data_IF_508766092995
#
_entry.id   IF_508766092995
#
_cell.length_a   1.000
_cell.length_b   1.000
_cell.length_c   1.000
_cell.angle_alpha   90.00
_cell.angle_beta   90.00
_cell.angle_gamma   90.00
#
_symmetry.space_group_name_H-M   'P 1'
#
loop_
_entity.id
_entity.type
_entity.pdbx_description
1 polymer ?
#
# COMPACT_ATOMS: atom_id res chain seq x y z
N UNK A 1 11.10 -10.94 11.70
CA UNK A 1 10.52 -10.43 10.65
C UNK A 1 11.64 -10.40 9.44
N UNK A 2 13.17 -10.79 9.59
CA UNK A 2 13.37 -11.62 8.65
C UNK A 2 13.37 -12.44 7.75
N UNK A 3 13.12 -13.67 8.40
CA UNK A 3 12.61 -14.84 8.18
C UNK A 3 11.65 -14.96 7.25
N UNK A 4 10.72 -14.75 7.78
CA UNK A 4 9.26 -14.89 7.32
C UNK A 4 9.00 -13.66 6.23
N UNK A 5 9.72 -13.28 5.65
CA UNK A 5 9.96 -11.85 5.31
C UNK A 5 8.52 -10.74 5.29
N UNK A 6 8.76 -10.77 6.79
CA UNK A 6 7.60 -9.68 7.05
C UNK A 6 8.04 -7.92 7.26
N UNK A 7 6.84 -7.63 6.97
CA UNK A 7 7.03 -6.33 6.75
C UNK A 7 5.78 -5.68 7.26
N UNK A 8 6.10 -4.21 8.18
CA UNK A 8 5.43 -2.99 8.91
C UNK A 8 4.89 -1.90 7.79
N UNK A 9 3.64 -1.61 7.62
CA UNK A 9 3.01 -1.10 6.48
C UNK A 9 1.99 0.09 7.34
N UNK A 10 0.99 0.60 6.65
CA UNK A 10 -0.06 1.49 6.87
C UNK A 10 0.46 2.70 7.70
N UNK A 11 -0.36 3.55 8.33
CA UNK A 11 -0.50 4.35 9.01
C UNK A 11 0.49 4.56 9.90
N UNK A 12 1.21 3.19 10.94
CA UNK A 12 2.36 3.53 11.49
C UNK A 12 3.52 3.53 10.50
N UNK A 13 3.62 3.75 9.52
CA UNK A 13 5.14 3.59 9.66
C UNK A 13 5.16 5.13 8.56
N UNK A 14 3.88 5.75 8.29
CA UNK A 14 3.79 7.51 8.01
C UNK A 14 4.07 8.24 9.16
N UNK A 15 3.69 8.00 10.47
CA UNK A 15 4.18 8.71 11.83
C UNK A 15 5.71 8.11 12.27
N UNK A 16 6.02 7.08 11.77
CA UNK A 16 7.70 6.91 11.78
C UNK A 16 8.37 7.78 10.98
N UNK A 17 8.16 8.17 10.12
CA UNK A 17 8.68 8.95 8.96
C UNK A 17 8.35 9.92 9.29
N UNK A 18 7.47 10.64 9.42
CA UNK A 18 6.90 12.28 9.52
C UNK A 18 6.57 12.40 10.48
N UNK A 19 6.62 11.55 11.80
CA UNK A 19 7.03 12.26 13.49
C UNK A 19 5.45 12.07 13.71
N UNK A 20 4.95 12.89 14.99
CA UNK A 20 3.61 12.67 15.41
C UNK A 20 2.62 13.28 15.11
N UNK A 21 2.81 13.26 13.56
CA UNK A 21 1.67 14.35 12.88
C UNK A 21 0.02 13.86 13.60
N UNK A 22 0.08 12.18 13.80
CA UNK A 22 -1.43 12.07 14.15
C UNK A 22 -1.23 10.62 14.95
N UNK A 23 -2.42 9.79 15.70
CA UNK A 23 -1.79 8.17 16.14
C UNK A 23 -2.48 7.45 15.22
N UNK A 24 -1.83 6.58 14.92
CA UNK A 24 -2.17 5.21 14.00
C UNK A 24 -3.25 4.24 14.61
N UNK A 25 -4.19 4.30 13.88
CA UNK A 25 -5.24 2.66 14.86
C UNK A 25 -5.24 1.77 14.88
N UNK A 26 -4.32 1.14 14.00
CA UNK A 26 -3.75 -0.20 14.00
C UNK A 26 -2.36 -0.32 13.18
N UNK A 27 -1.70 -1.27 13.78
CA UNK A 27 -0.57 -1.67 13.00
C UNK A 27 -0.81 -2.62 11.80
N UNK A 28 -0.18 -2.81 10.28
CA UNK A 28 -0.89 -3.29 9.38
C UNK A 28 1.14 -4.23 8.81
N UNK A 29 1.17 -5.62 9.42
CA UNK A 29 1.55 -6.71 9.18
C UNK A 29 1.76 -7.39 7.90
N UNK A 30 2.54 -7.57 6.82
CA UNK A 30 2.61 -7.97 5.77
C UNK A 30 3.09 -9.07 5.35
N UNK A 31 3.02 -10.65 4.92
CA UNK A 31 3.84 -11.70 4.63
C UNK A 31 3.46 -12.39 3.10
N UNK A 32 4.45 -12.96 3.00
CA UNK A 32 4.28 -13.64 1.64
C UNK A 32 3.13 -14.75 1.82
N UNK A 33 2.52 -15.04 0.34
CA UNK A 33 1.61 -16.48 0.67
C UNK A 33 2.61 -17.76 1.18
N UNK A 34 1.83 -18.53 2.48
CA UNK A 34 2.39 -19.41 3.36
C UNK A 34 2.59 -19.12 4.47
N UNK A 35 3.38 -18.18 4.72
CA UNK A 35 4.07 -17.53 5.78
C UNK A 35 2.90 -17.09 7.40
N UNK A 36 1.44 -17.24 7.05
CA UNK A 36 0.86 -16.28 7.58
C UNK A 36 0.94 -17.10 9.25
N UNK A 37 1.27 -18.62 9.00
CA UNK A 37 0.99 -19.52 10.17
C UNK A 37 2.24 -19.27 10.90
N UNK A 38 3.02 -18.82 10.83
CA UNK A 38 4.25 -18.79 11.33
C UNK A 38 4.26 -17.23 12.51
N UNK A 39 3.90 -16.37 11.67
CA UNK A 39 3.03 -15.03 12.73
C UNK A 39 2.31 -15.45 13.25
N UNK A 40 1.36 -16.01 13.18
CA UNK A 40 -0.26 -16.51 13.75
C UNK A 40 0.43 -16.75 15.09
N UNK A 41 1.20 -18.06 14.99
CA UNK A 41 2.15 -19.05 16.07
C UNK A 41 2.90 -18.31 17.28
N UNK A 42 3.51 -17.06 16.21
CA UNK A 42 4.67 -16.19 16.93
C UNK A 42 3.50 -15.53 18.07
N UNK A 43 2.72 -14.27 17.80
CA UNK A 43 1.71 -13.75 17.97
C UNK A 43 1.15 -14.39 19.55
N UNK A 44 0.23 -15.69 18.99
CA UNK A 44 -0.27 -16.52 20.19
C UNK A 44 0.55 -16.90 21.30
N UNK A 45 1.60 -17.40 21.03
CA UNK A 45 3.04 -18.11 21.78
C UNK A 45 3.50 -16.62 23.00
N UNK A 46 3.95 -15.77 22.24
CA UNK A 46 4.99 -14.57 22.42
C UNK A 46 4.42 -13.32 22.81
N UNK A 47 2.84 -13.30 23.05
CA UNK A 47 2.73 -12.22 23.05
C UNK A 47 0.96 -12.34 23.85
N UNK A 48 0.49 -10.95 24.30
CA UNK A 48 -1.00 -11.09 24.61
C UNK A 48 -1.87 -10.86 23.33
N UNK A 49 -1.66 -10.80 22.33
CA UNK A 49 -2.88 -10.47 21.54
C UNK A 49 -3.54 -11.15 21.31
N UNK A 50 -4.54 -11.52 20.71
CA UNK A 50 -5.99 -12.77 20.61
C UNK A 50 -6.16 -11.99 19.27
N UNK A 51 -6.61 -13.82 18.45
CA UNK A 51 -7.15 -13.35 17.57
C UNK A 51 -8.89 -12.78 17.64
N UNK A 52 -9.05 -11.92 16.82
CA UNK A 52 -9.96 -11.42 16.52
C UNK A 52 -10.86 -12.23 15.25
N UNK A 53 -11.49 -13.30 16.40
CA UNK A 53 -12.75 -13.98 15.26
C UNK A 53 -13.59 -12.63 15.16
N UNK A 54 -14.32 -12.44 13.54
CA UNK A 54 -15.22 -11.56 13.82
C UNK A 54 -16.25 -11.96 14.47
N UNK A 55 -16.66 -11.25 15.36
CA UNK A 55 -18.24 -11.92 16.11
C UNK A 55 -19.22 -11.82 14.94
N UNK A 56 -20.22 -12.90 14.34
CA UNK A 56 -21.14 -12.79 13.44
C UNK A 56 -22.00 -11.49 13.84
N UNK A 57 -21.68 -10.72 13.53
CA UNK A 57 -23.03 -9.36 13.32
C UNK A 57 -23.02 -9.98 12.53
N UNK A 58 -24.76 -10.46 12.92
CA UNK A 58 -25.67 -10.99 11.88
C UNK A 58 -25.61 -11.05 10.15
N UNK A 59 -25.62 -12.19 10.10
CA UNK A 59 -26.21 -12.93 8.88
C UNK A 59 -27.06 -12.37 7.89
N UNK A 60 -26.85 -10.50 7.94
CA UNK A 60 -27.64 -9.70 7.18
C UNK A 60 -26.86 -9.89 5.74
N UNK A 61 -27.93 -10.71 5.48
CA UNK A 61 -27.94 -11.53 4.06
C UNK A 61 -26.85 -10.79 2.68
N UNK A 62 -25.73 -10.58 2.62
CA UNK A 62 -25.02 -10.30 1.07
C UNK A 62 -23.95 -9.47 1.04
N UNK A 63 -23.18 -8.88 2.56
CA UNK A 63 -22.42 -8.38 2.68
C UNK A 63 -21.17 -9.63 3.31
N UNK A 64 -20.57 -10.04 1.99
CA UNK A 64 -19.42 -10.52 2.27
C UNK A 64 -17.91 -9.89 3.55
N UNK A 65 -17.23 -10.78 4.15
CA UNK A 65 -16.46 -10.55 5.22
C UNK A 65 -15.26 -9.38 4.47
N UNK A 66 -15.57 -8.00 5.72
CA UNK A 66 -13.91 -6.91 5.43
C UNK A 66 -13.68 -7.14 3.96
N UNK A 67 -14.77 -6.85 2.72
CA UNK A 67 -13.94 -6.90 1.46
C UNK A 67 -12.83 -5.90 1.36
N UNK A 68 -11.85 -5.94 1.11
CA UNK A 68 -10.95 -5.24 0.16
C UNK A 68 -11.58 -5.82 -1.28
N UNK A 69 -11.45 -4.89 -1.86
CA UNK A 69 -12.32 -4.74 -3.11
C UNK A 69 -12.23 -5.99 -3.86
N UNK A 70 -12.15 -6.65 -5.02
CA UNK A 70 -12.07 -7.97 -5.57
C UNK A 70 -10.36 -8.13 -5.03
N UNK A 71 -10.28 -9.52 -4.18
CA UNK A 71 -9.34 -9.70 -3.73
C UNK A 71 -8.42 -9.78 -5.03
N UNK A 72 -8.31 -10.26 -6.46
CA UNK A 72 -7.59 -9.83 -7.21
C UNK A 72 -6.58 -8.63 -7.34
N UNK A 73 -7.88 -7.74 -6.94
CA UNK A 73 -6.65 -6.44 -7.45
C UNK A 73 -5.62 -5.64 -6.52
N UNK A 74 -6.06 -6.09 -5.16
CA UNK A 74 -4.78 -6.23 -4.02
C UNK A 74 -4.08 -6.35 -3.24
N UNK A 75 -4.25 -7.88 -4.45
CA UNK A 75 -2.57 -8.66 -4.19
C UNK A 75 -3.08 -9.26 -2.65
N UNK A 76 -4.25 -9.33 -2.32
CA UNK A 76 -4.44 -9.65 -1.23
C UNK A 76 -5.05 -10.99 -0.52
N UNK A 77 -4.23 -12.17 -0.04
CA UNK A 77 -4.87 -13.51 0.08
C UNK A 77 -6.41 -13.65 0.99
N UNK A 78 -5.62 -12.84 2.74
CA UNK A 78 -6.00 -13.78 3.49
C UNK A 78 -5.54 -12.11 4.90
N UNK A 79 -6.66 -11.52 5.68
CA UNK A 79 -6.55 -11.11 6.85
C UNK A 79 -6.99 -11.72 7.87
N UNK A 80 -6.41 -11.66 8.82
CA UNK A 80 -6.30 -11.98 9.93
C UNK A 80 -6.17 -10.43 11.00
N UNK A 81 -6.86 -10.46 12.13
CA UNK A 81 -7.09 -9.20 13.29
C UNK A 81 -7.41 -9.94 14.59
N UNK A 82 -6.56 -9.24 15.22
CA UNK A 82 -5.78 -9.61 16.63
C UNK A 82 -5.53 -8.19 17.14
N UNK A 83 -6.42 -8.56 18.64
CA UNK A 83 -6.79 -7.71 19.69
C UNK A 83 -5.33 -7.78 20.81
N UNK A 84 -4.96 -6.48 21.31
CA UNK A 84 -4.67 -6.63 22.43
C UNK A 84 -5.31 -6.42 23.58
N UNK A 85 -5.97 -7.14 24.79
CA UNK A 85 -7.28 -6.90 25.25
C UNK A 85 -6.93 -6.29 26.63
N UNK A 86 -5.69 -5.87 26.92
CA UNK A 86 -5.50 -4.48 27.92
C UNK A 86 -5.68 -3.41 27.38
N UNK A 87 -5.29 -2.97 26.36
CA UNK A 87 -4.74 -1.82 25.43
C UNK A 87 -5.86 -1.57 24.41
N UNK A 88 -6.10 -2.41 23.74
CA UNK A 88 -7.39 -2.41 22.76
C UNK A 88 -6.22 -1.87 21.17
N UNK A 89 -5.09 -2.09 21.12
CA UNK A 89 -4.29 -1.90 20.32
C UNK A 89 -4.57 -3.43 19.19
N UNK A 90 -4.89 -2.84 17.67
CA UNK A 90 -5.12 -4.10 17.16
C UNK A 90 -3.86 -3.83 15.91
N UNK A 91 -3.79 -5.21 15.06
CA UNK A 91 -2.74 -5.77 13.97
C UNK A 91 -3.63 -6.31 13.61
N UNK A 92 -3.32 -6.17 12.19
CA UNK A 92 -3.90 -6.65 11.21
C UNK A 92 -2.97 -7.31 10.46
N UNK A 93 -2.95 -8.98 10.28
CA UNK A 93 -1.90 -9.50 9.50
C UNK A 93 -2.38 -9.91 7.95
N UNK A 94 -2.02 -9.53 7.38
CA UNK A 94 -2.35 -9.49 5.77
C UNK A 94 -1.01 -10.51 4.85
N UNK A 95 -1.38 -11.73 4.43
CA UNK A 95 -0.98 -12.31 3.50
C UNK A 95 -1.10 -11.72 2.11
N UNK A 96 0.09 -11.56 1.78
CA UNK A 96 0.04 -11.27 0.04
C UNK A 96 0.05 -12.48 -1.04
N UNK A 97 -0.58 -11.87 -2.19
CA UNK A 97 -0.86 -13.08 -3.49
C UNK A 97 0.88 -13.21 -4.12
N UNK A 98 1.81 -12.45 -3.62
CA UNK A 98 3.13 -12.52 -4.64
C UNK A 98 4.30 -12.78 -3.77
N UNK A 99 5.20 -13.62 -4.47
CA UNK A 99 6.22 -14.00 -2.86
C UNK A 99 6.84 -12.92 -2.99
N UNK A 100 6.29 -12.09 -1.93
CA UNK A 100 7.01 -10.73 -1.48
C UNK A 100 5.78 -9.89 -0.68
N UNK A 101 6.12 -9.84 0.21
CA UNK A 101 5.43 -9.16 1.43
C UNK A 101 5.15 -7.33 1.16
N UNK A 102 5.79 -6.61 0.31
CA UNK A 102 5.73 -5.01 -0.33
C UNK A 102 4.76 -5.36 -1.57
N UNK A 103 4.53 -6.53 -2.03
CA UNK A 103 4.02 -6.45 -3.07
C UNK A 103 2.31 -5.70 -2.86
N UNK A 104 1.69 -6.01 -1.95
CA UNK A 104 0.25 -5.47 -1.39
C UNK A 104 0.77 -3.74 -0.98
N UNK A 105 1.30 -3.78 -0.75
CA UNK A 105 1.95 -2.02 -0.31
C UNK A 105 1.48 -1.36 -1.32
N UNK A 106 2.55 -1.77 -1.99
CA UNK A 106 2.74 -0.86 -3.62
C UNK A 106 1.36 -1.13 -4.80
N UNK A 107 0.50 -1.58 -4.36
CA UNK A 107 -1.03 -1.69 -4.64
C UNK A 107 -1.99 -0.90 -4.05
N UNK A 108 -1.74 -0.33 -3.25
CA UNK A 108 -2.13 0.89 -2.32
C UNK A 108 -2.96 1.81 -2.87
N UNK A 109 -3.96 2.53 -2.60
CA UNK A 109 -4.94 3.19 -3.43
C UNK A 109 -4.06 4.85 -3.66
N UNK A 110 -3.03 5.57 -2.63
CA UNK A 110 -2.35 6.27 -2.90
C UNK A 110 -0.82 5.95 -2.51
N UNK A 111 0.32 7.34 -3.70
CA UNK A 111 1.19 7.01 -2.76
C UNK A 111 1.94 7.16 -1.67
N UNK A 112 1.54 8.22 -0.66
CA UNK A 112 1.20 8.71 0.53
C UNK A 112 1.27 7.55 1.67
N UNK A 113 1.06 6.11 1.54
CA UNK A 113 1.12 4.86 2.08
C UNK A 113 1.80 3.73 1.25
N UNK A 114 2.52 3.68 0.46
CA UNK A 114 3.64 3.14 0.10
C UNK A 114 4.60 2.95 0.76
N UNK A 115 4.65 2.98 2.07
CA UNK A 115 6.01 2.96 2.93
C UNK A 115 5.78 1.65 3.74
N UNK A 116 6.89 0.60 3.59
CA UNK A 116 7.19 -0.17 4.65
C UNK A 116 8.18 -0.19 5.66
N UNK A 117 8.45 -1.24 6.43
CA UNK A 117 9.42 -1.28 7.47
C UNK A 117 10.18 -2.77 7.37
N UNK A 118 11.10 -3.13 7.00
CA UNK A 118 12.00 -4.14 7.14
C UNK A 118 12.54 -4.53 8.29
N UNK A 119 12.95 -5.57 8.49
CA UNK A 119 13.55 -5.76 9.86
C UNK A 119 14.99 -5.27 10.04
N UNK A 120 15.35 -4.33 9.13
CA UNK A 120 16.60 -3.56 9.35
C UNK A 120 16.43 -2.11 8.84
N UNK A 121 15.61 -1.90 8.77
CA UNK A 121 15.31 -0.20 7.80
C UNK A 121 13.39 0.07 7.38
N UNK A 122 13.57 1.39 6.98
CA UNK A 122 12.50 2.14 6.82
C UNK A 122 12.70 2.28 5.22
N UNK A 123 11.50 1.75 4.28
CA UNK A 123 11.38 2.46 2.84
C UNK A 123 10.16 2.87 2.65
N UNK A 124 10.20 4.34 1.86
CA UNK A 124 9.37 4.68 1.31
C UNK A 124 9.56 4.83 -0.15
N UNK A 125 8.61 4.70 -1.03
CA UNK A 125 8.94 4.65 -2.32
C UNK A 125 8.37 6.22 -2.98
N UNK A 126 7.93 6.92 -2.65
CA UNK A 126 7.63 8.51 -2.98
C UNK A 126 7.79 9.23 -1.63
N UNK A 127 9.25 9.28 -1.37
CA UNK A 127 9.72 10.38 -0.46
C UNK A 127 9.32 11.70 0.07
N UNK A 128 9.70 12.33 -1.65
CA UNK A 128 9.65 13.84 -1.80
C UNK A 128 7.72 13.89 -1.54
N UNK A 129 7.16 13.24 -2.08
CA UNK A 129 5.51 13.57 -2.16
C UNK A 129 4.76 12.98 -0.32
N UNK A 130 5.50 12.53 0.38
CA UNK A 130 5.28 12.07 1.27
C UNK A 130 5.45 13.31 2.43
N UNK A 131 6.84 13.75 2.18
CA UNK A 131 6.89 15.28 2.66
C UNK A 131 6.51 16.39 2.78
N UNK A 132 5.62 16.56 1.33
CA UNK A 132 5.01 17.33 1.20
C UNK A 132 3.32 17.31 1.61
N UNK A 133 3.37 16.19 2.32
CA UNK A 133 1.60 15.56 2.34
C UNK A 133 1.02 15.47 1.31
N UNK A 134 1.43 15.26 0.19
CA UNK A 134 0.90 14.73 -1.11
C UNK A 134 0.80 13.14 -1.23
N UNK A 135 -0.41 12.47 -1.99
CA UNK A 135 -0.32 10.90 -2.37
C UNK A 135 -0.85 11.48 -4.00
N UNK A 136 0.20 10.73 -4.68
CA UNK A 136 -1.04 10.42 -5.75
C UNK A 136 -1.76 9.11 -5.76
N UNK A 137 -2.52 9.87 -6.53
CA UNK A 137 -4.05 8.33 -6.27
C UNK A 137 -3.65 7.32 -7.44
N UNK A 138 -3.38 6.06 -6.84
CA UNK A 138 -3.46 4.73 -7.79
C UNK A 138 -4.24 3.85 -7.97
N UNK A 139 -5.29 4.29 -8.93
CA UNK A 139 -6.68 3.95 -10.00
C UNK A 139 -6.49 4.71 -11.44
N UNK A 140 -7.49 4.00 -11.66
CA UNK A 140 -8.14 3.75 -13.27
C UNK A 140 -9.50 4.23 -12.82
N UNK A 141 -10.12 4.29 -11.40
CA UNK A 141 -11.46 4.45 -11.97
C UNK A 141 -11.68 6.00 -12.15
N UNK A 142 -13.26 5.68 -12.29
CA UNK A 142 -13.37 7.62 -12.59
C UNK A 142 -14.10 7.53 -11.47
N UNK A 143 -14.63 6.96 -10.53
CA UNK A 143 -14.95 6.81 -9.24
C UNK A 143 -14.97 5.94 -8.41
N UNK A 144 -14.12 6.18 -6.83
CA UNK A 144 -13.75 5.34 -6.39
C UNK A 144 -14.74 4.84 -5.84
N UNK A 145 -14.18 3.04 -4.88
CA UNK A 145 -15.22 2.75 -4.45
C UNK A 145 -15.55 3.16 -2.50
N UNK A 146 -16.54 3.21 -2.35
CA UNK A 146 -16.92 3.55 -1.04
C UNK A 146 -15.35 3.64 0.13
N UNK A 147 -15.13 2.14 0.08
CA UNK A 147 -13.83 2.08 0.86
C UNK A 147 -12.96 3.02 0.54
N UNK A 148 -12.18 3.04 -0.82
CA UNK A 148 -11.09 4.04 -0.56
C UNK A 148 -11.59 5.23 -0.49
N UNK A 149 -12.86 5.61 -0.71
CA UNK A 149 -13.14 7.28 -0.89
C UNK A 149 -13.21 7.19 0.93
N UNK A 150 -13.60 6.56 1.92
CA UNK A 150 -13.28 6.41 2.94
C UNK A 150 -11.95 6.34 3.62
N UNK A 151 -11.22 5.58 2.99
CA UNK A 151 -9.39 5.86 3.34
C UNK A 151 -9.10 6.90 2.97
N UNK A 152 -9.34 7.47 1.63
CA UNK A 152 -8.64 9.03 1.17
C UNK A 152 -9.33 10.04 1.99
N UNK A 153 -10.29 9.82 2.76
CA UNK A 153 -10.64 10.82 3.34
C UNK A 153 -10.41 10.83 4.77
N UNK A 154 -9.90 9.72 5.11
CA UNK A 154 -9.31 9.84 6.21
C UNK A 154 -8.26 10.11 6.00
N UNK A 155 -7.13 10.00 5.32
CA UNK A 155 -5.58 11.06 5.38
C UNK A 155 -6.08 12.44 4.93
N UNK A 156 -7.13 12.54 4.23
CA UNK A 156 -7.55 14.13 3.43
C UNK A 156 -7.22 14.73 5.61
N UNK A 157 -8.14 14.50 6.17
CA UNK A 157 -8.43 14.41 8.33
C UNK A 157 -7.08 14.61 8.68
N UNK A 158 -6.29 14.09 8.36
CA UNK A 158 -4.43 14.25 8.55
C UNK A 158 -3.98 15.08 8.06
N UNK A 159 -4.25 15.87 7.17
CA UNK A 159 -3.47 17.44 6.61
C UNK A 159 -2.81 16.70 5.12
N UNK A 160 -3.17 15.40 4.70
CA UNK A 160 -2.69 14.60 3.64
C UNK A 160 -3.84 15.45 2.16
N UNK A 161 -3.29 15.87 1.14
CA UNK A 161 -3.19 16.01 -0.30
C UNK A 161 -3.82 15.24 -1.07
N UNK A 162 -4.56 14.26 -1.74
CA UNK A 162 -4.24 13.53 -3.34
C UNK A 162 -4.83 14.30 -4.27
N UNK A 163 -4.07 14.08 -5.24
CA UNK A 163 -4.00 14.36 -6.81
C UNK A 163 -4.02 13.17 -7.62
N UNK A 164 -4.69 13.31 -8.91
CA UNK A 164 -4.62 12.55 -9.87
C UNK A 164 -3.66 12.21 -10.69
N UNK A 165 -2.88 13.59 -11.19
CA UNK A 165 -1.93 13.76 -12.03
C UNK A 165 -0.73 14.32 -11.15
N UNK A 166 0.45 14.06 -11.20
CA UNK A 166 1.85 14.42 -10.57
C UNK A 166 2.05 16.29 -10.96
N UNK A 167 1.37 17.04 -12.08
CA UNK A 167 1.38 17.91 -12.52
C UNK A 167 0.72 18.98 -11.85
N UNK A 168 -0.54 18.10 -11.23
CA UNK A 168 -1.27 18.94 -9.84
C UNK A 168 -0.75 19.03 -8.55
N UNK A 169 0.50 18.61 -8.33
CA UNK A 169 1.61 18.83 -7.48
C UNK A 169 2.86 19.96 -7.81
N UNK A 170 3.64 19.59 -8.61
CA UNK A 170 4.80 20.16 -8.91
C UNK A 170 4.94 21.27 -9.94
N UNK A 171 3.45 21.15 -10.69
CA UNK A 171 3.06 22.06 -12.16
C UNK A 171 4.02 21.31 -13.04
N UNK A 172 5.28 21.26 -13.41
CA UNK A 172 5.78 21.17 -14.66
C UNK A 172 6.78 19.88 -14.38
N UNK A 173 6.72 18.72 -15.22
CA UNK A 173 7.40 17.99 -15.51
C UNK A 173 7.17 17.18 -16.48
N UNK A 174 8.24 16.16 -16.34
CA UNK A 174 8.63 15.36 -17.97
C UNK A 174 8.14 13.73 -17.41
N UNK A 175 7.00 13.68 -18.29
CA UNK A 175 5.88 12.62 -18.15
C UNK A 175 6.97 11.04 -18.15
N UNK A 176 6.20 10.21 -17.14
CA UNK A 176 7.65 8.81 -17.37
C UNK A 176 9.40 8.86 -16.89
N UNK A 177 9.61 10.22 -16.51
CA UNK A 177 10.81 10.28 -16.32
C UNK A 177 11.28 10.39 -14.68
N UNK A 178 10.47 11.51 -14.27
CA UNK A 178 10.60 11.36 -12.79
C UNK A 178 9.91 10.35 -11.64
N UNK A 179 10.41 10.11 -10.61
CA UNK A 179 9.71 9.14 -9.90
C UNK A 179 8.13 8.96 -8.86
N UNK A 180 8.35 10.83 -9.36
CA UNK A 180 6.86 10.66 -8.62
C UNK A 180 5.75 11.12 -9.43
N UNK A 181 5.98 10.36 -10.91
CA UNK A 181 4.69 10.62 -11.91
C UNK A 181 4.48 9.17 -11.72
N UNK A 182 3.23 8.86 -11.96
CA UNK A 182 2.26 7.61 -11.79
C UNK A 182 2.43 6.63 -13.12
N UNK A 183 3.19 7.51 -14.30
CA UNK A 183 3.49 6.64 -15.48
C UNK A 183 4.82 6.09 -15.52
N UNK A 184 5.27 6.79 -14.48
CA UNK A 184 6.84 6.10 -14.56
C UNK A 184 7.30 4.51 -13.86
N UNK A 185 7.97 3.66 -14.18
CA UNK A 185 7.95 2.37 -14.07
C UNK A 185 9.08 2.76 -13.03
N UNK A 186 8.81 2.27 -11.81
CA UNK A 186 9.56 2.04 -10.58
C UNK A 186 10.10 1.05 -10.26
N UNK A 187 11.04 1.50 -9.31
CA UNK A 187 11.70 -0.30 -8.60
C UNK A 187 11.91 0.48 -7.06
N UNK A 188 12.02 -0.85 -6.56
CA UNK A 188 12.24 -0.12 -5.16
C UNK A 188 13.67 0.09 -4.78
N UNK A 189 14.51 -0.41 -5.36
CA UNK A 189 15.99 -0.17 -5.85
C UNK A 189 16.43 1.41 -6.53
N UNK A 190 15.12 2.32 -6.98
CA UNK A 190 15.82 3.37 -7.93
C UNK A 190 15.75 4.54 -6.99
N UNK A 191 16.95 5.46 -7.46
CA UNK A 191 16.77 6.91 -6.98
C UNK A 191 15.96 7.65 -6.12
N UNK A 192 14.60 7.52 -6.79
CA UNK A 192 13.86 8.40 -6.13
C UNK A 192 12.93 7.56 -4.82
N UNK A 193 13.22 6.79 -4.58
CA UNK A 193 12.85 5.60 -3.02
C UNK A 193 13.88 6.03 -2.26
N UNK A 194 13.03 6.38 -1.23
CA UNK A 194 14.57 6.33 0.08
C UNK A 194 14.20 5.43 1.05
N UNK A 195 15.53 5.03 1.44
CA UNK A 195 15.80 3.59 2.42
C UNK A 195 16.61 3.93 3.48
N UNK A 196 16.48 3.45 4.67
CA UNK A 196 17.28 4.50 6.19
C UNK A 196 17.26 3.06 6.54
N UNK A 197 18.59 2.45 7.25
CA UNK A 197 18.56 1.21 8.08
C UNK A 197 18.68 2.25 9.45
N UNK A 198 17.92 1.26 9.96
CA UNK A 198 18.13 1.51 11.55
C UNK A 198 19.41 2.18 12.39
N UNK A 199 19.69 2.51 13.23
CA UNK A 199 21.08 3.57 13.18
C UNK A 199 22.15 2.07 14.00
N UNK A 200 21.83 1.57 14.76
CA UNK A 200 22.76 0.20 15.27
C UNK A 200 22.70 -0.74 14.14
N UNK A 201 22.42 -0.46 12.86
CA UNK A 201 22.63 -1.53 11.90
C UNK A 201 22.58 -0.34 10.37
N UNK A 202 23.30 0.98 10.81
CA UNK A 202 23.70 1.48 9.82
C UNK A 202 24.88 1.52 8.72
N UNK A 203 25.76 0.54 8.81
CA UNK A 203 26.55 -0.20 7.99
C UNK A 203 26.20 -1.57 7.71
N UNK A 204 24.89 -1.64 7.54
CA UNK A 204 24.24 -2.56 6.70
C UNK A 204 23.41 -1.95 5.66
N UNK A 205 23.42 -2.52 4.42
CA UNK A 205 22.40 -2.65 3.45
C UNK A 205 21.22 -2.78 3.84
N UNK A 206 20.15 -2.05 3.31
CA UNK A 206 18.78 -1.92 4.10
C UNK A 206 17.94 -2.43 3.19
N UNK A 207 17.24 -3.66 3.68
CA UNK A 207 16.91 -5.12 3.72
C UNK A 207 15.52 -3.79 2.92
N UNK A 208 15.03 -4.52 1.44
CA UNK A 208 13.86 -4.41 1.21
C UNK A 208 12.88 -5.42 0.97
N UNK A 209 13.65 -6.53 0.85
CA UNK A 209 12.46 -8.02 1.27
C UNK A 209 13.03 -8.58 0.10
N UNK A 210 12.51 -7.89 -1.22
CA UNK A 210 12.58 -7.91 -2.86
C UNK A 210 13.30 -6.99 -4.01
N UNK A 211 14.53 -7.21 -3.99
CA UNK A 211 15.26 -6.29 -4.43
C UNK A 211 15.07 -5.85 -5.94
N UNK A 212 14.08 -6.67 -6.45
CA UNK A 212 13.73 -6.60 -7.91
C UNK A 212 12.39 -6.30 -8.25
N UNK A 213 11.39 -6.48 -7.08
CA UNK A 213 10.22 -5.53 -7.08
C UNK A 213 10.20 -4.32 -8.11
N UNK A 214 9.66 -4.44 -9.08
CA UNK A 214 8.95 -3.07 -9.76
C UNK A 214 7.65 -3.07 -10.00
N UNK A 215 7.04 -2.01 -10.37
CA UNK A 215 5.96 -1.51 -10.48
C UNK A 215 5.13 -0.19 -11.20
N UNK A 216 3.85 0.15 -11.91
CA UNK A 216 3.37 0.73 -12.54
C UNK A 216 2.04 1.41 -11.57
N UNK A 217 2.04 2.69 -11.27
CA UNK A 217 0.50 3.29 -10.79
C UNK A 217 -0.46 2.61 -11.95
N UNK A 218 -1.66 2.74 -11.44
CA UNK A 218 -2.86 2.90 -12.22
C UNK A 218 -3.34 4.18 -12.23
N UNK A 219 -3.18 5.26 -13.58
CA UNK A 219 -3.64 6.39 -13.69
C UNK A 219 -5.02 6.13 -14.04
N UNK A 220 -5.80 7.36 -13.82
CA UNK A 220 -6.99 7.53 -14.61
C UNK A 220 -6.93 9.09 -15.51
N UNK A 221 -5.92 9.60 -15.56
CA UNK A 221 -5.49 11.07 -15.92
C UNK A 221 -3.93 10.86 -16.36
N UNK A 222 -4.10 11.91 -17.78
CA UNK A 222 -2.42 12.17 -18.17
C UNK A 222 -1.81 13.18 -17.03
N UNK A 223 -0.76 12.91 -17.42
CA UNK A 223 0.08 14.43 -16.50
C UNK A 223 -0.23 15.89 -17.68
N UNK A 224 0.12 15.82 -18.44
CA UNK A 224 -0.26 16.99 -19.35
C UNK A 224 -1.57 17.62 -19.34
N UNK A 225 -2.92 16.70 -19.26
CA UNK A 225 -3.82 17.16 -19.77
C UNK A 225 -5.01 16.31 -18.32
N UNK A 226 -4.40 17.21 -17.18
CA UNK A 226 -4.93 16.36 -15.65
C UNK A 226 -6.50 16.35 -15.95
N UNK A 227 -7.40 16.92 -16.87
CA UNK A 227 -8.79 16.93 -16.99
C UNK A 227 -9.34 16.13 -17.72
N UNK A 228 -8.31 15.36 -18.76
CA UNK A 228 -9.08 14.21 -19.16
C UNK A 228 -8.79 13.44 -18.63
N UNK A 229 -9.62 12.37 -18.76
CA UNK A 229 -9.83 10.98 -18.15
C UNK A 229 -9.67 9.92 -18.84
N UNK A 230 -8.26 9.63 -19.00
CA UNK A 230 -7.28 8.37 -19.68
C UNK A 230 -6.64 7.07 -18.42
N UNK A 231 -7.64 6.51 -18.51
CA UNK A 231 -7.31 5.07 -17.68
C UNK A 231 -6.29 4.28 -18.50
N UNK A 232 -5.27 4.06 -17.78
CA UNK A 232 -4.36 3.33 -17.56
C UNK A 232 -3.86 2.51 -15.95
N UNK A 233 -3.70 1.20 -16.57
CA UNK A 233 -4.02 0.20 -16.10
C UNK A 233 -2.45 0.29 -15.14
N UNK A 234 -2.37 -0.12 -13.88
CA UNK A 234 -1.07 -0.59 -13.09
C UNK A 234 -0.47 -1.76 -13.27
N UNK A 235 0.04 -1.96 -12.75
CA UNK A 235 0.81 -3.36 -12.47
C UNK A 235 1.88 -3.16 -11.17
N UNK A 236 2.15 -4.71 -10.79
CA UNK A 236 3.49 -5.09 -9.84
C UNK A 236 3.93 -6.24 -9.98
N UNK A 237 4.99 -6.19 -10.64
CA UNK A 237 5.84 -7.44 -10.48
C UNK A 237 7.01 -8.00 -9.57
N UNK A 238 7.25 -8.99 -9.23
CA UNK A 238 7.91 -9.59 -7.88
C UNK A 238 9.17 -10.10 -8.73
N UNK A 239 10.31 -10.60 -7.71
CA UNK A 239 11.47 -11.47 -8.56
C UNK A 239 11.26 -12.59 -9.01
N UNK A 240 10.17 -13.18 -8.97
CA UNK A 240 9.89 -14.61 -9.18
C UNK A 240 9.13 -14.28 -10.49
N UNK A 241 9.22 -13.23 -11.25
CA UNK A 241 8.70 -12.91 -12.55
C UNK A 241 7.09 -12.62 -12.63
N UNK A 242 6.05 -12.96 -11.88
CA UNK A 242 4.85 -12.79 -11.19
C UNK A 242 4.61 -11.34 -10.99
N UNK A 243 3.58 -11.54 -11.83
CA UNK A 243 2.87 -9.98 -12.06
C UNK A 243 1.40 -9.91 -11.46
N UNK A 244 1.37 -9.39 -10.67
CA UNK A 244 -0.68 -8.17 -10.81
C UNK A 244 -0.55 -7.15 -11.35
N UNK A 245 -1.72 -7.19 -11.61
CA UNK A 245 -2.30 -6.11 -12.85
C UNK A 245 -3.08 -5.58 -12.28
N UNK A 246 -3.54 -4.13 -11.87
CA UNK A 246 -4.56 -3.34 -11.29
C UNK A 246 -5.59 -3.09 -12.77
N UNK A 247 -6.29 -4.10 -13.10
CA UNK A 247 -6.68 -3.91 -14.20
C UNK A 247 -7.90 -3.06 -14.39
N UNK A 248 -8.10 -2.70 -15.54
CA UNK A 248 -9.26 -2.00 -15.92
C UNK A 248 -10.59 -3.03 -16.05
N UNK A 249 -11.92 -2.71 -15.45
CA UNK A 249 -13.15 -4.04 -15.52
C UNK A 249 -13.04 -3.69 -17.03
N UNK A 250 -12.93 -4.94 -17.93
CA UNK A 250 -13.60 -5.09 -19.35
C UNK A 250 -14.54 -4.45 -19.89
N UNK A 251 -15.47 -4.49 -19.00
CA UNK A 251 -16.61 -4.48 -19.70
C UNK A 251 -17.28 -2.78 -18.91
N UNK A 252 -16.39 -1.67 -19.13
CA UNK A 252 -16.20 -0.15 -18.77
C UNK A 252 -16.23 0.17 -20.19
N UNK A 253 -17.15 0.11 -21.19
CA UNK A 253 -17.50 0.45 -22.69
C UNK A 253 -17.48 2.26 -22.22
N UNK A 254 -16.13 3.04 -21.97
CA UNK A 254 -16.33 4.34 -22.18
C UNK A 254 -16.87 4.90 -23.42
N UNK A 255 -18.45 5.16 -23.07
CA UNK A 255 -18.61 6.06 -24.22
C UNK A 255 -18.47 7.42 -23.86
N UNK A 256 -17.18 7.63 -24.36
CA UNK A 256 -16.91 9.14 -24.66
C UNK A 256 -17.92 9.99 -25.47
N UNK A 257 -18.85 10.44 -24.85
CA UNK A 257 -19.73 11.70 -25.26
C UNK A 257 -19.15 13.00 -25.43
N UNK A 258 -18.34 13.31 -26.65
CA UNK A 258 -18.00 14.80 -26.70
C UNK A 258 -18.88 15.72 -26.18
#
# INVERSE_FOLDING_TARGET
>A
MRVNQLTISGSTVITVIEGDIFQPGDMDLFVPQGSMGAITQFLADETDYVEEIPMSVDKVAGAPRNAYTSPDENGIVDVKMYIHPCTGNLINLVETKLPSSPSAVMLFHSTMVMNFITWNSIVSAYPWMLADRVGLLNSYRYKETRKVAECLQKYKGRGFQVVDAAAEWIGSHTCRTYGYCGHTIRSVLDRSTMRLCFESMSNMRADVVDSSLTWLLACRVQCEESSMYCPEAGWIRAASGECLVKFIDPNIHVSMQH
#
